data_IF_601214608995
#
_entry.id   IF_601214608995
#
_cell.length_a   1.000
_cell.length_b   1.000
_cell.length_c   1.000
_cell.angle_alpha   90.00
_cell.angle_beta   90.00
_cell.angle_gamma   90.00
#
_symmetry.space_group_name_H-M   'P 1'
#
loop_
_entity.id
_entity.type
_entity.pdbx_description
1 polymer ?
#
# COMPACT_ATOMS: atom_id res chain seq x y z
N UNK A 1 24.34 -0.21 -0.35
CA UNK A 1 23.90 -0.14 0.95
C UNK A 1 23.84 1.29 0.38
N UNK A 2 22.67 1.96 0.18
CA UNK A 2 22.19 3.34 -0.22
C UNK A 2 20.71 3.88 0.74
N UNK A 3 20.93 5.64 1.39
CA UNK A 3 19.82 6.37 1.75
C UNK A 3 19.11 6.65 0.72
N UNK A 4 17.53 6.60 1.12
CA UNK A 4 16.35 7.75 0.14
C UNK A 4 15.60 8.26 1.16
N UNK A 5 15.04 9.76 1.14
CA UNK A 5 14.51 10.28 1.43
C UNK A 5 12.92 11.12 0.34
N UNK A 6 12.61 11.20 1.15
CA UNK A 6 10.83 11.52 0.19
C UNK A 6 9.80 12.28 1.11
N UNK A 7 9.72 13.16 0.72
CA UNK A 7 8.41 14.44 0.95
C UNK A 7 7.44 13.54 1.05
N UNK A 8 6.57 13.71 1.91
CA UNK A 8 5.23 13.22 2.16
C UNK A 8 4.19 14.48 2.48
N UNK A 9 3.36 14.43 2.54
CA UNK A 9 2.47 15.91 2.73
C UNK A 9 2.56 17.01 4.67
N UNK A 10 3.67 16.97 4.66
CA UNK A 10 3.89 17.42 5.82
C UNK A 10 5.47 17.52 6.83
N UNK A 11 6.28 16.35 6.16
CA UNK A 11 7.73 16.19 6.63
C UNK A 11 7.81 15.27 5.20
N UNK A 12 8.74 14.43 6.09
CA UNK A 12 10.15 13.63 5.58
C UNK A 12 10.00 12.63 5.67
N UNK A 13 9.82 11.11 4.94
CA UNK A 13 10.49 9.83 5.23
C UNK A 13 11.49 9.63 4.72
N UNK A 14 11.94 9.17 5.65
CA UNK A 14 13.83 8.21 5.13
C UNK A 14 13.75 6.87 5.74
N UNK A 15 14.75 5.76 4.69
CA UNK A 15 15.05 4.81 5.33
C UNK A 15 16.24 4.15 4.49
N UNK A 16 16.81 2.82 4.71
CA UNK A 16 17.96 2.62 4.13
C UNK A 16 17.33 1.35 3.24
N UNK A 17 18.07 0.88 1.86
CA UNK A 17 17.94 0.53 0.81
C UNK A 17 19.24 -0.67 0.15
N UNK A 18 19.13 -1.76 -0.11
CA UNK A 18 20.70 -2.71 -0.82
C UNK A 18 20.77 -1.86 -1.73
N UNK A 19 20.19 -1.15 -2.34
CA UNK A 19 20.55 -0.08 -3.36
C UNK A 19 19.63 0.77 -4.04
N UNK A 20 20.45 1.95 -5.09
CA UNK A 20 19.89 2.63 -5.81
C UNK A 20 18.21 2.09 -6.82
N UNK A 21 17.87 1.37 -6.76
CA UNK A 21 16.87 1.09 -7.71
C UNK A 21 15.77 0.72 -6.30
N UNK A 22 16.26 -0.21 -5.62
CA UNK A 22 15.23 0.05 -4.17
C UNK A 22 15.09 0.86 -3.62
N UNK A 23 16.15 1.79 -3.22
CA UNK A 23 15.68 2.87 -2.64
C UNK A 23 14.85 3.96 -3.74
N UNK A 24 14.75 4.10 -5.06
CA UNK A 24 14.13 4.47 -5.91
C UNK A 24 12.54 4.04 -5.91
N UNK A 25 12.53 2.80 -5.45
CA UNK A 25 11.13 2.31 -5.25
C UNK A 25 10.43 2.72 -3.75
N UNK A 26 10.96 2.84 -3.00
CA UNK A 26 11.20 3.35 -1.63
C UNK A 26 10.50 4.41 -1.94
N UNK A 27 10.57 5.28 -2.44
CA UNK A 27 10.77 7.18 -2.58
C UNK A 27 9.26 7.24 -2.87
N UNK A 28 9.64 6.25 -4.60
CA UNK A 28 7.50 6.45 -5.10
C UNK A 28 6.73 5.90 -4.34
N UNK A 29 7.14 4.47 -3.53
CA UNK A 29 6.14 4.11 -2.76
C UNK A 29 5.41 5.28 -1.82
N UNK A 30 6.27 6.11 -1.24
CA UNK A 30 5.87 7.07 -0.20
C UNK A 30 5.41 8.40 -0.95
N UNK A 31 5.39 8.46 -1.93
CA UNK A 31 4.61 9.59 -2.55
C UNK A 31 3.12 8.94 -3.35
N UNK A 32 2.80 8.13 -3.92
CA UNK A 32 1.81 7.47 -4.57
C UNK A 32 1.23 6.59 -3.53
N UNK A 33 1.71 6.33 -2.44
CA UNK A 33 0.71 5.11 -1.21
C UNK A 33 0.46 5.61 0.13
N UNK A 34 0.13 5.69 0.60
CA UNK A 34 -0.65 6.04 2.43
C UNK A 34 -1.08 4.75 2.43
N UNK A 35 -0.71 4.72 3.73
CA UNK A 35 -0.42 3.61 4.88
C UNK A 35 -1.28 4.58 6.00
N UNK A 36 -2.57 4.30 7.05
CA UNK A 36 -3.49 5.29 7.72
C UNK A 36 -4.03 3.56 8.35
N UNK A 37 -3.02 4.31 9.90
CA UNK A 37 -4.07 3.13 11.29
C UNK A 37 -5.37 3.99 11.00
N UNK A 38 -6.29 2.39 11.24
CA UNK A 38 -7.91 2.42 11.39
C UNK A 38 -8.22 2.00 13.00
N UNK A 39 -8.70 3.07 13.79
CA UNK A 39 -8.80 2.58 15.16
C UNK A 39 -9.79 2.06 15.39
N UNK A 40 -10.85 1.70 14.59
CA UNK A 40 -12.11 1.18 14.54
C UNK A 40 -12.22 -0.33 14.50
N UNK A 41 -10.98 -0.60 13.53
CA UNK A 41 -10.47 -1.93 13.26
C UNK A 41 -9.82 -2.35 13.92
N UNK A 42 -8.68 -1.70 14.23
CA UNK A 42 -6.81 -2.33 14.60
C UNK A 42 -5.91 -2.38 13.30
N UNK A 43 -6.48 -1.76 12.78
CA UNK A 43 -5.22 -2.49 11.51
C UNK A 43 -4.52 -1.23 10.56
N UNK A 44 -4.00 -1.18 9.84
CA UNK A 44 -3.46 -0.44 8.65
C UNK A 44 -3.85 -0.55 7.57
N UNK A 45 -5.03 0.60 7.07
CA UNK A 45 -5.39 0.77 5.73
C UNK A 45 -4.41 1.07 4.91
N UNK A 46 -3.85 0.37 3.74
CA UNK A 46 -2.89 1.00 2.87
C UNK A 46 -3.77 1.23 1.50
N UNK A 47 -3.93 2.50 0.88
CA UNK A 47 -3.68 2.80 -0.06
C UNK A 47 -2.69 3.10 -1.33
N UNK A 48 -2.63 2.90 -2.42
CA UNK A 48 -2.00 3.09 -3.61
C UNK A 48 -2.70 3.74 -5.35
N UNK A 49 -1.92 5.03 -5.66
CA UNK A 49 -2.51 5.28 -7.26
C UNK A 49 -1.46 5.04 -8.03
N UNK A 50 -2.32 4.44 -9.05
CA UNK A 50 -1.37 3.56 -10.12
C UNK A 50 -1.99 4.62 -11.48
N UNK A 51 -0.89 4.49 -12.24
CA UNK A 51 -0.84 5.11 -13.85
C UNK A 51 -2.14 5.00 -14.22
N UNK A 52 -2.88 6.04 -14.55
CA UNK A 52 -3.77 6.32 -15.09
C UNK A 52 -5.23 6.24 -14.04
N UNK A 53 -4.92 6.82 -13.09
CA UNK A 53 -5.46 7.38 -12.07
C UNK A 53 -6.95 6.12 -11.33
N UNK A 54 -6.24 4.62 -11.72
CA UNK A 54 -7.00 4.00 -10.95
C UNK A 54 -6.25 3.70 -9.38
N UNK A 55 -7.05 3.41 -8.50
CA UNK A 55 -6.42 3.61 -6.75
C UNK A 55 -6.26 2.18 -6.36
N UNK A 56 -5.72 1.25 -5.91
CA UNK A 56 -6.04 0.10 -5.31
C UNK A 56 -5.81 0.04 -3.27
N UNK A 57 -6.32 -0.72 -3.16
CA UNK A 57 -6.39 -0.19 -1.66
C UNK A 57 -6.35 -1.77 -0.91
N UNK A 58 -6.17 -1.90 0.47
CA UNK A 58 -6.53 -3.10 1.35
C UNK A 58 -6.09 -2.86 2.97
N UNK A 59 -6.46 -3.77 3.51
CA UNK A 59 -5.99 -3.59 5.25
C UNK A 59 -4.65 -4.95 5.46
N UNK A 60 -3.67 -4.28 6.06
CA UNK A 60 -2.47 -5.47 6.84
C UNK A 60 -2.88 -4.97 8.21
N UNK A 61 -2.64 -6.13 8.92
CA UNK A 61 -2.39 -6.04 10.62
C UNK A 61 -0.87 -5.09 10.95
N UNK A 62 0.40 -5.23 10.47
CA UNK A 62 1.42 -4.15 10.57
C UNK A 62 1.38 -3.26 9.60
N UNK A 63 2.16 -1.97 10.23
CA UNK A 63 2.48 -0.89 9.35
C UNK A 63 3.83 -1.41 8.43
N UNK A 64 4.38 -2.13 8.72
CA UNK A 64 5.56 -2.63 7.91
C UNK A 64 4.60 -3.54 6.46
N UNK A 65 3.51 -4.66 6.69
CA UNK A 65 2.86 -5.07 5.53
C UNK A 65 2.33 -4.15 4.68
N UNK A 66 1.58 -3.41 5.23
CA UNK A 66 0.76 -2.51 4.71
C UNK A 66 1.93 -1.38 3.48
N UNK A 67 2.99 -1.30 4.03
CA UNK A 67 4.15 -0.74 2.91
C UNK A 67 4.63 -1.66 2.14
N UNK A 68 4.58 -3.07 2.25
CA UNK A 68 5.32 -4.02 1.46
C UNK A 68 4.03 -4.01 0.66
N UNK A 69 2.76 -4.11 0.73
CA UNK A 69 1.72 -4.06 -0.30
C UNK A 69 1.73 -3.05 -0.84
N UNK A 70 2.35 -1.65 -0.73
CA UNK A 70 2.18 -0.27 -1.94
C UNK A 70 3.29 -0.71 -2.41
N UNK A 71 4.68 -1.44 -2.06
CA UNK A 71 5.59 -1.41 -2.92
C UNK A 71 5.41 -2.92 -4.02
N UNK A 72 4.60 -3.79 -3.49
CA UNK A 72 4.15 -4.62 -4.51
C UNK A 72 3.78 -4.19 -5.65
N UNK A 73 2.20 -3.49 -5.24
CA UNK A 73 0.97 -3.10 -6.39
C UNK A 73 2.17 -2.23 -6.96
N UNK A 74 2.73 -1.51 -6.93
CA UNK A 74 3.58 -0.72 -7.86
C UNK A 74 4.16 -1.21 -8.66
N UNK A 75 5.31 -2.24 -8.23
CA UNK A 75 6.38 -2.75 -8.53
C UNK A 75 6.11 -4.09 -9.50
N UNK A 76 4.62 -4.61 -9.35
CA UNK A 76 4.16 -5.89 -10.47
C UNK A 76 3.29 -5.12 -11.27
N UNK A 77 3.41 -4.98 -12.88
CA UNK A 77 2.39 -4.38 -13.61
C UNK A 77 1.42 -5.42 -13.90
N UNK A 78 1.43 -6.40 -13.21
CA UNK A 78 0.50 -7.79 -14.20
C UNK A 78 0.02 -8.93 -13.10
N UNK A 79 -0.09 -8.67 -11.97
CA UNK A 79 -0.78 -9.17 -11.07
C UNK A 79 -1.81 -8.96 -11.50
N UNK A 80 -2.88 -9.35 -12.55
CA UNK A 80 -4.02 -9.56 -12.79
C UNK A 80 -4.88 -9.82 -11.33
N UNK A 81 -6.18 -8.29 -11.41
CA UNK A 81 -7.13 -8.27 -10.54
C UNK A 81 -6.88 -9.47 -9.04
N UNK A 82 -6.35 -9.19 -8.37
CA UNK A 82 -6.55 -9.87 -6.85
C UNK A 82 -8.43 -10.04 -6.75
N UNK A 83 -8.79 -10.50 -6.99
CA UNK A 83 -10.39 -11.00 -6.73
C UNK A 83 -10.36 -11.37 -5.45
N UNK A 84 -11.02 -10.04 -4.54
CA UNK A 84 -11.11 -10.41 -3.49
C UNK A 84 -12.74 -10.71 -3.58
N UNK A 85 -13.27 -11.83 -4.03
CA UNK A 85 -14.44 -12.48 -3.49
C UNK A 85 -15.55 -11.48 -2.60
N UNK A 86 -16.48 -11.37 -2.65
CA UNK A 86 -17.40 -10.71 -2.05
C UNK A 86 -17.51 -11.52 -0.70
N UNK A 87 -16.66 -10.09 0.64
CA UNK A 87 -16.66 -10.64 1.83
C UNK A 87 -18.28 -10.93 1.96
N UNK A 88 -19.13 -11.50 2.33
CA UNK A 88 -20.67 -11.71 3.34
C UNK A 88 -21.19 -10.91 2.32
N UNK A 89 -22.25 -11.57 1.13
CA UNK A 89 -24.03 -11.11 1.71
C UNK A 89 -24.06 -11.59 2.80
N UNK A 90 -24.51 -10.36 3.92
CA UNK A 90 -25.26 -10.52 5.35
C UNK A 90 -26.36 -11.52 4.62
N UNK A 91 -26.00 -12.76 5.56
CA UNK A 91 -26.81 -13.85 5.18
C UNK A 91 -28.82 -12.83 5.02
N UNK A 92 -29.46 -12.95 4.23
CA UNK A 92 -30.97 -12.68 4.18
C UNK A 92 -31.08 -14.31 4.44
N UNK A 93 -31.65 -14.97 5.58
CA UNK A 93 -32.09 -16.22 5.78
C UNK A 93 -33.11 -16.10 4.36
N UNK A 94 -33.54 -17.70 3.94
CA UNK A 94 -34.43 -17.81 2.84
C UNK A 94 -35.77 -17.97 3.58
N UNK A 95 -37.07 -16.96 3.21
CA UNK A 95 -38.01 -17.24 3.68
C UNK A 95 -38.84 -18.10 2.80
#
# INVERSE_FOLDING_TARGET
MVFWMAEVGGGFAMGEAADEAEARLMIESQQRGSVTFNEATGRYRWTVVLDGGKSSHGYAETRDDAWWHVKEVLNRPQRGTRYVGPRGRFGVPPS
#
